data_IF_899854595469
#
_entry.id   IF_899854595469
#
_cell.length_a   1.000
_cell.length_b   1.000
_cell.length_c   1.000
_cell.angle_alpha   90.00
_cell.angle_beta   90.00
_cell.angle_gamma   90.00
#
_symmetry.space_group_name_H-M   'P 1'
#
loop_
_entity.id
_entity.type
_entity.pdbx_description
1 polymer ?
#
# COMPACT_ATOMS: atom_id res chain seq x y z
N UNK A 1 -3.21 10.27 -15.43
CA UNK A 1 -4.75 10.84 -16.75
C UNK A 1 -5.62 11.64 -15.77
N UNK A 2 -5.78 12.86 -16.22
CA UNK A 2 -7.61 13.17 -15.45
C UNK A 2 -8.38 12.08 -16.23
N UNK A 3 -9.06 11.03 -15.10
CA UNK A 3 -10.46 10.37 -16.03
C UNK A 3 -11.29 11.17 -16.67
N UNK A 4 -11.41 10.62 -17.94
CA UNK A 4 -11.94 10.86 -18.81
C UNK A 4 -13.28 10.72 -18.70
N UNK A 5 -13.98 12.33 -18.85
CA UNK A 5 -15.62 11.96 -17.82
C UNK A 5 -16.13 11.93 -19.63
N UNK A 6 -16.78 10.59 -19.17
CA UNK A 6 -17.57 10.31 -20.71
C UNK A 6 -19.11 10.67 -20.11
N UNK A 7 -19.56 11.61 -21.57
CA UNK A 7 -20.90 11.60 -21.10
C UNK A 7 -22.07 10.67 -21.21
N UNK A 8 -22.99 11.35 -20.35
CA UNK A 8 -24.17 9.92 -19.79
C UNK A 8 -25.30 9.97 -21.16
N UNK A 9 -26.15 8.97 -21.15
CA UNK A 9 -26.40 8.34 -22.19
C UNK A 9 -27.65 8.91 -22.37
N UNK A 10 -28.11 9.43 -21.38
CA UNK A 10 -29.62 10.14 -21.30
C UNK A 10 -30.27 9.21 -21.21
N UNK A 11 -30.33 7.87 -21.02
CA UNK A 11 -31.37 6.91 -20.47
C UNK A 11 -31.47 6.80 -19.39
N UNK A 12 -32.39 6.43 -18.77
CA UNK A 12 -32.80 6.25 -17.36
C UNK A 12 -32.18 4.73 -16.18
N UNK A 13 -31.81 3.69 -17.31
CA UNK A 13 -31.26 2.82 -17.23
C UNK A 13 -30.08 2.32 -18.24
N UNK A 14 -28.98 0.91 -17.53
CA UNK A 14 -28.04 1.18 -18.21
C UNK A 14 -26.60 1.19 -17.58
N UNK A 15 -24.91 0.45 -18.09
CA UNK A 15 -24.33 1.41 -17.05
C UNK A 15 -23.38 2.85 -17.39
N UNK A 16 -23.72 3.33 -18.56
CA UNK A 16 -23.89 4.80 -18.92
C UNK A 16 -25.05 5.62 -18.46
N UNK A 17 -26.04 5.18 -17.83
CA UNK A 17 -27.25 6.26 -17.39
C UNK A 17 -26.98 7.19 -16.88
N UNK A 18 -28.41 8.14 -16.78
CA UNK A 18 -28.44 9.68 -16.29
C UNK A 18 -28.23 10.51 -17.43
N UNK A 19 -28.88 11.82 -16.74
CA UNK A 19 -28.96 13.22 -17.69
C UNK A 19 -27.62 13.34 -18.21
N UNK A 20 -27.99 13.90 -19.53
CA UNK A 20 -27.11 13.97 -20.58
C UNK A 20 -26.45 15.85 -19.64
N UNK A 21 -25.16 15.34 -19.32
CA UNK A 21 -24.61 16.98 -18.65
C UNK A 21 -23.39 16.91 -19.28
N UNK A 22 -22.06 18.31 -19.35
CA UNK A 22 -21.57 18.52 -19.70
C UNK A 22 -20.69 18.51 -18.57
N UNK A 23 -19.90 17.19 -18.42
CA UNK A 23 -19.06 17.36 -16.99
C UNK A 23 -17.63 17.99 -17.09
N UNK A 24 -17.36 18.99 -15.88
CA UNK A 24 -16.60 19.82 -15.49
C UNK A 24 -15.47 18.65 -14.86
N UNK A 25 -14.38 18.88 -15.08
CA UNK A 25 -13.12 18.25 -14.49
C UNK A 25 -12.27 18.88 -13.23
N UNK A 26 -12.63 19.03 -11.89
CA UNK A 26 -11.76 19.70 -11.24
C UNK A 26 -10.77 19.46 -10.76
N UNK A 27 -9.82 19.84 -10.46
CA UNK A 27 -8.92 19.95 -9.78
C UNK A 27 -9.14 18.74 -8.02
N UNK A 28 -8.09 18.17 -8.05
CA UNK A 28 -8.39 17.48 -6.77
C UNK A 28 -7.91 17.96 -5.61
N UNK A 29 -8.62 18.56 -4.34
CA UNK A 29 -9.31 19.07 -3.52
C UNK A 29 -8.17 18.49 -2.71
N UNK A 30 -7.29 19.34 -1.88
CA UNK A 30 -5.84 18.92 -1.06
C UNK A 30 -6.14 18.44 0.18
N UNK A 31 -7.13 17.86 0.64
CA UNK A 31 -7.94 17.28 1.91
C UNK A 31 -7.57 15.31 1.06
N UNK A 32 -8.15 15.43 0.27
CA UNK A 32 -7.42 14.34 -0.63
C UNK A 32 -6.01 13.74 -0.67
N UNK A 33 -5.53 14.19 -0.59
CA UNK A 33 -3.58 14.31 -0.91
C UNK A 33 -3.40 13.60 0.54
N UNK A 34 -4.16 13.64 1.60
CA UNK A 34 -4.07 13.85 3.37
C UNK A 34 -3.08 11.91 3.39
N UNK A 35 -1.98 11.87 3.32
CA UNK A 35 -1.10 10.58 3.66
C UNK A 35 -0.32 10.10 2.71
N UNK A 36 -0.30 11.05 1.58
CA UNK A 36 0.81 10.74 0.48
C UNK A 36 2.18 10.58 0.98
N UNK A 37 2.99 10.06 0.40
CA UNK A 37 4.24 10.05 1.26
C UNK A 37 5.01 11.11 0.35
N UNK A 38 5.46 11.70 1.24
CA UNK A 38 6.85 13.26 1.01
C UNK A 38 7.96 12.40 0.67
N UNK A 39 9.05 13.52 0.13
CA UNK A 39 10.65 12.93 -0.07
C UNK A 39 11.11 13.22 1.42
N UNK A 40 10.59 14.27 2.38
CA UNK A 40 11.60 14.35 3.63
C UNK A 40 11.06 13.39 4.59
N UNK A 41 9.61 13.18 4.60
CA UNK A 41 8.99 11.87 5.27
C UNK A 41 9.74 10.83 5.43
N UNK A 42 9.64 10.19 4.24
CA UNK A 42 10.25 8.92 3.78
C UNK A 42 11.94 8.90 3.92
N UNK A 43 13.08 10.07 4.00
CA UNK A 43 13.99 9.99 4.54
C UNK A 43 14.21 9.96 6.07
N UNK A 44 13.11 10.67 6.81
CA UNK A 44 13.12 10.15 8.10
C UNK A 44 12.75 9.32 8.47
N UNK A 45 11.71 8.36 8.05
CA UNK A 45 11.33 7.18 8.18
C UNK A 45 12.53 6.10 7.93
N UNK A 46 13.52 6.20 7.39
CA UNK A 46 14.46 5.44 6.71
C UNK A 46 15.57 5.52 7.77
N UNK A 47 15.83 6.67 8.27
CA UNK A 47 16.61 6.51 8.98
C UNK A 47 16.17 5.99 10.63
N UNK A 48 15.17 6.26 11.03
CA UNK A 48 14.38 5.79 11.94
C UNK A 48 14.37 4.46 12.32
N UNK A 49 13.94 3.38 10.90
CA UNK A 49 14.23 1.99 10.41
C UNK A 49 15.67 1.71 11.44
N UNK A 50 16.38 2.37 10.74
CA UNK A 50 18.13 2.10 10.41
C UNK A 50 18.16 1.93 11.94
N UNK A 51 18.12 3.09 13.29
CA UNK A 51 18.15 3.61 14.35
C UNK A 51 17.98 2.21 15.23
N UNK A 52 15.95 2.33 14.75
CA UNK A 52 15.88 1.27 16.26
C UNK A 52 15.40 -0.33 15.70
N UNK A 53 15.62 -0.53 14.19
CA UNK A 53 16.00 -2.26 14.09
C UNK A 53 14.35 -2.80 13.56
N UNK A 54 14.23 -3.91 13.67
CA UNK A 54 12.70 -4.87 13.66
C UNK A 54 12.17 -5.18 14.57
N UNK A 55 10.74 -4.83 14.92
CA UNK A 55 10.20 -5.31 16.10
C UNK A 55 10.25 -7.21 16.08
N UNK A 56 10.24 -7.45 17.42
CA UNK A 56 10.15 -9.03 17.63
C UNK A 56 9.31 -9.76 16.84
N UNK A 57 8.14 -9.84 16.45
CA UNK A 57 6.65 -10.33 15.30
C UNK A 57 7.24 -9.80 13.98
N UNK A 58 7.97 -8.90 13.51
CA UNK A 58 8.49 -8.37 11.82
C UNK A 58 9.59 -9.60 12.01
N UNK A 59 10.90 -9.71 13.10
CA UNK A 59 11.88 -10.45 12.81
C UNK A 59 11.28 -12.18 12.51
N UNK A 60 10.52 -12.74 13.45
CA UNK A 60 9.49 -13.58 12.95
C UNK A 60 9.25 -13.93 12.03
N UNK A 61 7.97 -12.89 11.27
CA UNK A 61 8.14 -12.86 9.85
C UNK A 61 8.87 -13.07 8.56
N UNK A 62 10.30 -12.24 9.12
CA UNK A 62 11.43 -12.41 8.00
C UNK A 62 12.15 -14.06 8.35
N UNK A 63 12.18 -14.57 9.64
CA UNK A 63 12.24 -15.82 9.27
C UNK A 63 11.45 -16.51 8.50
N UNK A 64 10.21 -16.73 8.63
CA UNK A 64 9.02 -17.13 8.02
C UNK A 64 9.31 -17.13 6.59
N UNK A 65 9.75 -16.07 6.41
CA UNK A 65 9.77 -15.68 4.70
C UNK A 65 11.20 -16.62 4.38
N UNK A 66 12.31 -16.20 5.02
CA UNK A 66 13.91 -16.80 4.12
C UNK A 66 13.70 -18.53 4.36
N UNK A 67 12.51 -19.36 5.25
CA UNK A 67 11.87 -20.65 5.02
C UNK A 67 10.90 -20.52 3.95
N UNK A 68 10.47 -19.75 3.11
CA UNK A 68 9.45 -19.91 2.35
C UNK A 68 7.95 -20.55 2.72
N UNK A 69 7.72 -20.16 3.64
CA UNK A 69 6.76 -20.34 4.96
C UNK A 69 5.58 -18.94 4.46
N UNK A 70 5.25 -18.44 3.33
CA UNK A 70 4.70 -17.49 3.20
C UNK A 70 3.34 -17.38 3.51
N UNK A 71 2.22 -18.58 3.58
CA UNK A 71 1.24 -18.56 4.32
C UNK A 71 1.56 -18.43 5.81
N UNK A 72 2.03 -19.04 6.31
CA UNK A 72 2.46 -18.73 8.13
C UNK A 72 2.75 -17.60 8.47
N UNK A 73 3.29 -17.09 7.69
CA UNK A 73 3.71 -15.31 7.71
C UNK A 73 2.97 -14.63 7.88
N UNK A 74 2.12 -14.73 6.52
CA UNK A 74 0.54 -13.92 6.05
C UNK A 74 -0.75 -14.59 7.50
N UNK A 75 -0.49 -15.54 8.25
CA UNK A 75 -1.43 -15.70 9.18
C UNK A 75 -0.96 -14.72 10.45
N UNK A 76 0.89 -15.20 10.66
CA UNK A 76 1.13 -14.40 11.88
C UNK A 76 1.02 -13.17 12.05
N UNK A 77 1.35 -12.43 10.70
CA UNK A 77 1.31 -10.88 10.74
C UNK A 77 -0.79 -10.56 10.54
N UNK A 78 -1.54 -11.44 10.18
CA UNK A 78 -2.64 -11.07 10.34
C UNK A 78 -2.93 -11.19 11.41
N UNK A 79 -2.85 -12.07 12.64
CA UNK A 79 -2.96 -12.31 13.90
C UNK A 79 -2.65 -10.92 15.32
N UNK A 80 -1.25 -10.56 14.65
CA UNK A 80 -0.72 -9.70 15.11
C UNK A 80 -1.07 -8.15 14.52
N UNK A 81 -1.91 -7.69 13.24
CA UNK A 81 -1.87 -6.67 12.78
C UNK A 81 -3.74 -6.34 12.53
N UNK A 82 -4.47 -7.51 12.91
CA UNK A 82 -5.84 -7.55 12.41
C UNK A 82 -6.26 -7.91 11.53
N UNK A 83 -6.08 -7.43 10.30
CA UNK A 83 -6.96 -7.31 9.15
C UNK A 83 -5.59 -8.38 7.90
N UNK A 84 -6.43 -8.51 6.72
CA UNK A 84 -5.24 -9.26 5.71
C UNK A 84 -4.71 -8.12 4.88
N UNK A 85 -5.44 -7.42 4.74
CA UNK A 85 -4.84 -5.92 3.98
C UNK A 85 -3.60 -5.42 4.65
N UNK A 86 -3.56 -5.27 6.32
CA UNK A 86 -2.39 -4.70 6.77
C UNK A 86 -1.51 -6.02 6.83
N UNK A 87 -1.85 -7.11 7.12
CA UNK A 87 -0.84 -8.17 7.26
C UNK A 87 -0.03 -8.18 5.81
N UNK A 88 -0.93 -8.37 4.77
CA UNK A 88 -0.36 -8.68 3.46
C UNK A 88 0.93 -7.40 3.16
N UNK A 89 0.04 -5.49 3.42
CA UNK A 89 1.18 -4.94 2.99
C UNK A 89 2.71 -5.47 4.01
N UNK A 90 2.51 -5.72 5.02
CA UNK A 90 3.30 -5.68 6.44
C UNK A 90 4.26 -7.05 5.70
N UNK A 91 3.33 -8.79 5.26
CA UNK A 91 4.45 -8.97 4.43
C UNK A 91 5.37 -8.71 3.24
N UNK A 92 4.74 -7.84 2.32
CA UNK A 92 5.47 -7.34 1.42
C UNK A 92 6.44 -6.43 1.70
N UNK A 93 6.45 -5.66 2.66
CA UNK A 93 7.11 -4.39 3.07
C UNK A 93 8.55 -5.88 3.65
N UNK A 94 8.33 -6.82 4.56
CA UNK A 94 9.39 -7.71 5.06
C UNK A 94 9.98 -8.16 4.29
N UNK A 95 9.44 -8.79 2.62
CA UNK A 95 10.10 -9.30 1.57
C UNK A 95 10.92 -8.44 1.21
N UNK A 96 10.47 -6.64 1.06
CA UNK A 96 11.44 -6.00 0.48
C UNK A 96 12.25 -5.79 1.24
N UNK A 97 12.63 -5.93 2.56
CA UNK A 97 13.58 -5.86 3.66
C UNK A 97 14.66 -6.81 2.97
N UNK A 98 14.15 -8.01 2.66
CA UNK A 98 14.90 -9.25 2.49
C UNK A 98 15.94 -8.95 1.21
N UNK A 99 14.80 -8.47 0.94
CA UNK A 99 15.85 -8.39 -0.70
C UNK A 99 17.09 -7.22 -1.18
N UNK A 100 16.71 -6.43 0.04
CA UNK A 100 17.81 -5.20 -0.05
C UNK A 100 18.71 -5.52 0.99
N UNK A 101 19.01 -6.80 2.00
CA UNK A 101 19.65 -7.03 3.12
C UNK A 101 20.59 -8.16 1.99
N UNK A 102 20.20 -8.67 1.08
CA UNK A 102 20.85 -9.77 0.22
C UNK A 102 21.41 -8.54 -0.63
N UNK A 103 21.23 -8.06 -1.63
CA UNK A 103 21.60 -7.01 -2.28
C UNK A 103 22.73 -6.12 -1.48
N UNK A 104 22.73 -5.77 -0.53
CA UNK A 104 23.69 -4.75 0.39
C UNK A 104 24.91 -5.99 1.07
N UNK A 105 24.57 -7.10 1.11
CA UNK A 105 25.43 -8.42 1.44
C UNK A 105 26.38 -8.68 0.52
N UNK A 106 26.15 -8.35 -0.89
CA UNK A 106 27.12 -8.80 -2.03
C UNK A 106 27.92 -7.86 -2.64
#
# INVERSE_FOLDING_TARGET
MPKEVKQKSGLARGINAGHKVTPRQPAARVSRTKGHLSKRTAFVRDVVKEVAGLAPYERRVVELLRNSKDKRARKLAKRRLGTFGRAKRKVDEMTNYIAESRRAGH
#
